data_IF_729704701902
#
_entry.id   IF_729704701902
#
_cell.length_a   1.000
_cell.length_b   1.000
_cell.length_c   1.000
_cell.angle_alpha   90.00
_cell.angle_beta   90.00
_cell.angle_gamma   90.00
#
_symmetry.space_group_name_H-M   'P 1'
#
loop_
_entity.id
_entity.type
_entity.pdbx_description
1 polymer ?
#
# COMPACT_ATOMS: atom_id res chain seq x y z
N UNK A 1 -23.08 33.60 -64.47
CA UNK A 1 -23.89 31.86 -63.97
C UNK A 1 -22.91 31.53 -63.01
N UNK A 2 -21.18 31.22 -63.42
CA UNK A 2 -20.60 30.46 -63.45
C UNK A 2 -20.01 30.98 -61.67
N UNK A 3 -20.22 31.93 -61.68
CA UNK A 3 -19.49 32.78 -59.78
C UNK A 3 -20.48 32.38 -59.11
N UNK A 4 -21.36 32.01 -58.69
CA UNK A 4 -22.62 32.65 -57.80
C UNK A 4 -22.07 30.88 -56.91
N UNK A 5 -22.24 29.64 -57.88
CA UNK A 5 -22.02 28.66 -57.65
C UNK A 5 -20.68 28.25 -57.05
N UNK A 6 -19.37 28.73 -57.00
CA UNK A 6 -18.13 29.44 -56.40
C UNK A 6 -18.49 29.63 -54.89
N UNK A 7 -19.53 30.71 -54.91
CA UNK A 7 -19.77 30.91 -53.40
C UNK A 7 -20.15 30.10 -52.33
N UNK A 8 -21.35 29.26 -53.02
CA UNK A 8 -22.36 28.31 -52.61
C UNK A 8 -21.39 27.30 -51.71
N UNK A 9 -20.07 27.04 -52.62
CA UNK A 9 -19.69 26.01 -52.59
C UNK A 9 -18.23 26.00 -51.30
N UNK A 10 -18.01 27.25 -51.54
CA UNK A 10 -17.07 28.12 -50.31
C UNK A 10 -18.05 28.19 -48.80
N UNK A 11 -19.57 28.66 -48.51
CA UNK A 11 -19.96 28.42 -47.57
C UNK A 11 -20.18 27.31 -47.20
N UNK A 12 -20.62 25.89 -48.13
CA UNK A 12 -20.61 25.01 -47.73
C UNK A 12 -19.71 24.27 -46.71
N UNK A 13 -18.55 24.26 -47.56
CA UNK A 13 -17.20 23.59 -47.10
C UNK A 13 -16.75 24.37 -45.62
N UNK A 14 -17.30 25.52 -45.29
CA UNK A 14 -17.31 26.39 -44.13
C UNK A 14 -18.14 26.09 -43.26
N UNK A 15 -19.30 25.45 -43.54
CA UNK A 15 -20.13 24.62 -42.73
C UNK A 15 -20.31 23.62 -42.42
N UNK A 16 -19.61 22.80 -43.07
CA UNK A 16 -19.36 21.66 -42.98
C UNK A 16 -18.02 21.42 -41.73
N UNK A 17 -16.78 22.11 -42.11
CA UNK A 17 -15.83 22.57 -41.58
C UNK A 17 -15.76 22.57 -39.95
N UNK A 18 -17.33 23.72 -40.20
CA UNK A 18 -17.04 24.01 -38.65
C UNK A 18 -18.13 23.26 -37.87
N UNK A 19 -19.10 22.27 -38.09
CA UNK A 19 -19.97 21.27 -37.64
C UNK A 19 -19.24 19.89 -37.24
N UNK A 20 -18.14 19.71 -38.34
CA UNK A 20 -16.93 18.80 -38.17
C UNK A 20 -16.10 18.82 -36.80
N UNK A 21 -15.69 20.57 -36.35
CA UNK A 21 -14.61 20.63 -35.42
C UNK A 21 -15.95 20.57 -34.23
N UNK A 22 -16.75 21.12 -34.05
CA UNK A 22 -18.10 20.92 -33.04
C UNK A 22 -18.56 19.28 -32.39
N UNK A 23 -18.24 19.18 -33.32
CA UNK A 23 -18.52 17.44 -33.46
C UNK A 23 -17.03 16.79 -32.80
N UNK A 24 -15.99 17.09 -33.20
CA UNK A 24 -14.68 16.62 -32.76
C UNK A 24 -14.32 17.28 -31.42
N UNK A 25 -14.63 18.50 -30.67
CA UNK A 25 -15.02 19.14 -29.89
C UNK A 25 -15.82 18.14 -28.89
N UNK A 26 -16.90 18.11 -28.95
CA UNK A 26 -17.86 17.15 -27.88
C UNK A 26 -17.90 15.78 -27.61
N UNK A 27 -16.95 15.01 -29.14
CA UNK A 27 -16.18 13.85 -28.81
C UNK A 27 -15.00 14.01 -27.61
N UNK A 28 -14.47 14.64 -27.72
CA UNK A 28 -12.87 15.22 -27.02
C UNK A 28 -13.64 15.09 -25.38
N UNK A 29 -15.01 16.14 -25.06
CA UNK A 29 -15.31 17.03 -24.21
C UNK A 29 -15.70 15.72 -23.58
N UNK A 30 -16.13 14.18 -24.38
CA UNK A 30 -17.33 13.52 -23.61
C UNK A 30 -16.14 12.67 -23.59
N UNK A 31 -15.23 12.55 -24.34
CA UNK A 31 -14.20 11.04 -23.68
C UNK A 31 -13.87 11.53 -22.28
N UNK A 32 -12.89 13.04 -22.47
CA UNK A 32 -12.50 13.34 -20.74
C UNK A 32 -13.48 13.33 -19.69
N UNK A 33 -14.92 13.39 -19.96
CA UNK A 33 -15.70 13.19 -18.67
C UNK A 33 -15.62 11.66 -18.28
N UNK A 34 -16.20 10.39 -19.67
CA UNK A 34 -16.05 8.91 -19.27
C UNK A 34 -14.89 8.51 -18.60
N UNK A 35 -13.44 9.44 -19.08
CA UNK A 35 -12.52 8.83 -18.83
C UNK A 35 -12.06 9.41 -17.21
N UNK A 36 -12.53 10.45 -16.44
CA UNK A 36 -12.69 10.84 -15.17
C UNK A 36 -13.06 10.09 -14.38
N UNK A 37 -14.51 9.59 -14.79
CA UNK A 37 -14.93 8.92 -13.91
C UNK A 37 -14.87 7.75 -13.82
N UNK A 38 -14.26 6.79 -14.62
CA UNK A 38 -13.67 5.51 -14.73
C UNK A 38 -12.86 5.59 -13.87
N UNK A 39 -11.76 6.71 -14.43
CA UNK A 39 -10.78 6.36 -13.80
C UNK A 39 -10.65 6.69 -11.97
N UNK A 40 -11.42 7.45 -11.05
CA UNK A 40 -11.82 7.89 -9.91
C UNK A 40 -12.33 5.91 -9.50
N UNK A 41 -13.77 5.75 -10.51
CA UNK A 41 -13.90 4.57 -9.94
C UNK A 41 -12.58 3.50 -9.65
N UNK A 42 -11.89 2.92 -10.59
CA UNK A 42 -10.74 2.48 -10.79
C UNK A 42 -9.64 2.85 -9.21
N UNK A 43 -9.65 3.76 -9.44
CA UNK A 43 -8.47 4.21 -8.31
C UNK A 43 -9.58 4.05 -7.02
N UNK A 44 -10.76 3.88 -6.39
CA UNK A 44 -11.26 3.77 -5.44
C UNK A 44 -11.26 2.13 -5.20
N UNK A 45 -11.46 1.30 -6.35
CA UNK A 45 -11.61 -0.36 -6.70
C UNK A 45 -10.15 -0.79 -5.89
N UNK A 46 -9.07 -0.25 -6.61
CA UNK A 46 -7.83 -0.23 -6.50
C UNK A 46 -7.42 -0.36 -4.90
N UNK A 47 -7.65 0.72 -4.79
CA UNK A 47 -7.41 0.65 -2.84
C UNK A 47 -7.88 0.07 -2.06
N UNK A 48 -9.36 -0.40 -2.22
CA UNK A 48 -10.25 -1.19 -1.52
C UNK A 48 -9.32 -2.88 -1.71
N UNK A 49 -9.18 -3.05 -2.81
CA UNK A 49 -8.69 -4.31 -3.23
C UNK A 49 -7.22 -4.37 -2.24
N UNK A 50 -6.23 -3.08 -2.24
CA UNK A 50 -4.92 -3.17 -1.79
C UNK A 50 -5.64 -3.50 -0.37
N UNK A 51 -6.50 -3.18 0.53
CA UNK A 51 -6.49 -3.25 2.06
C UNK A 51 -6.95 -4.65 2.45
N UNK A 52 -7.68 -5.25 1.25
CA UNK A 52 -8.50 -6.79 1.48
C UNK A 52 -7.09 -7.77 0.88
N UNK A 53 -6.91 -7.24 -0.01
CA UNK A 53 -5.23 -8.32 0.19
C UNK A 53 -4.58 -8.16 1.41
N UNK A 54 -4.23 -7.18 1.36
CA UNK A 54 -3.20 -6.70 2.44
C UNK A 54 -3.78 -7.29 4.10
N UNK A 55 -4.98 -7.31 4.13
CA UNK A 55 -5.88 -8.12 5.45
C UNK A 55 -5.53 -9.52 5.19
N UNK A 56 -5.62 -10.28 3.82
CA UNK A 56 -5.54 -11.87 3.57
C UNK A 56 -4.23 -11.72 4.13
N UNK A 57 -2.96 -11.50 3.43
CA UNK A 57 -2.09 -12.12 3.24
C UNK A 57 -1.32 -11.61 4.49
N UNK A 58 -1.74 -11.17 5.98
CA UNK A 58 -1.30 -10.61 7.16
C UNK A 58 -2.42 -11.41 8.24
N UNK A 59 -3.11 -12.22 7.64
CA UNK A 59 -4.43 -13.21 7.92
C UNK A 59 -3.35 -14.46 7.59
N UNK A 60 -3.30 -15.28 6.73
CA UNK A 60 -2.17 -15.62 6.14
C UNK A 60 -0.85 -16.22 7.23
N UNK A 61 -0.28 -15.04 7.12
CA UNK A 61 1.16 -15.25 7.83
C UNK A 61 0.49 -15.12 9.25
N UNK A 62 -0.15 -15.14 10.23
CA UNK A 62 -0.51 -15.10 11.68
C UNK A 62 -0.85 -16.91 11.63
N UNK A 63 -1.70 -17.36 10.96
CA UNK A 63 -2.14 -18.81 10.73
C UNK A 63 -0.55 -19.23 10.68
N UNK A 64 -0.02 -19.15 10.04
CA UNK A 64 1.52 -19.79 9.27
C UNK A 64 2.53 -19.96 11.06
N UNK A 65 2.27 -18.24 11.02
CA UNK A 65 3.33 -18.24 12.55
C UNK A 65 3.05 -18.93 13.65
N UNK A 66 1.49 -19.09 14.03
CA UNK A 66 1.06 -19.79 15.09
C UNK A 66 1.24 -21.08 15.05
N UNK A 67 1.76 -21.80 13.77
CA UNK A 67 1.41 -23.34 14.01
C UNK A 67 3.31 -23.69 13.54
N UNK A 68 3.48 -22.94 13.02
CA UNK A 68 5.04 -22.72 12.95
C UNK A 68 6.15 -23.77 14.09
N UNK A 69 5.59 -23.84 15.14
CA UNK A 69 6.05 -24.78 16.29
C UNK A 69 5.69 -26.45 15.99
N UNK A 70 4.55 -26.39 15.76
CA UNK A 70 4.00 -27.41 15.71
C UNK A 70 3.97 -27.99 14.46
N UNK A 71 4.43 -27.44 13.58
CA UNK A 71 5.33 -28.07 12.09
C UNK A 71 6.51 -28.95 12.15
N UNK A 72 7.36 -28.56 13.65
CA UNK A 72 8.66 -28.86 14.27
C UNK A 72 9.45 -28.82 12.93
N UNK A 73 9.62 -27.37 12.71
CA UNK A 73 10.48 -26.79 11.96
C UNK A 73 12.21 -26.96 12.53
N UNK A 74 13.00 -27.71 12.13
CA UNK A 74 14.42 -28.16 12.66
C UNK A 74 15.24 -27.34 13.03
N UNK A 75 15.21 -25.70 12.75
CA UNK A 75 15.91 -24.62 12.81
C UNK A 75 15.21 -23.54 13.95
N UNK A 76 13.96 -24.08 14.52
CA UNK A 76 13.19 -22.98 15.47
C UNK A 76 13.55 -23.70 16.27
N UNK A 77 13.65 -23.10 17.41
CA UNK A 77 13.98 -23.06 18.76
C UNK A 77 12.10 -22.74 20.07
N UNK A 78 11.74 -23.42 21.03
CA UNK A 78 10.80 -23.21 21.74
C UNK A 78 10.84 -21.61 22.23
N UNK A 79 11.91 -20.48 22.03
CA UNK A 79 12.20 -19.50 22.51
C UNK A 79 11.20 -18.50 21.43
N UNK A 80 10.95 -19.21 20.45
CA UNK A 80 10.19 -18.53 19.47
C UNK A 80 8.63 -18.25 19.62
N UNK A 81 8.01 -19.01 20.58
CA UNK A 81 7.23 -18.54 22.03
C UNK A 81 7.04 -17.46 22.51
N UNK A 82 7.76 -16.58 22.80
CA UNK A 82 8.10 -15.42 23.58
C UNK A 82 7.96 -14.05 22.43
N UNK A 83 8.57 -14.67 21.31
CA UNK A 83 8.51 -13.71 20.11
C UNK A 83 6.91 -13.76 19.56
N UNK A 84 6.33 -15.08 19.42
CA UNK A 84 4.98 -14.97 18.70
C UNK A 84 4.04 -14.37 19.44
N UNK A 85 3.81 -13.66 20.46
CA UNK A 85 2.48 -12.88 20.58
C UNK A 85 3.15 -11.34 20.31
N UNK A 86 4.43 -11.08 20.10
CA UNK A 86 4.73 -9.75 19.04
C UNK A 86 4.35 -9.66 17.64
N UNK A 87 4.83 -10.41 17.25
CA UNK A 87 4.50 -10.58 15.62
C UNK A 87 3.04 -10.45 15.50
N UNK A 88 2.55 -11.54 16.09
CA UNK A 88 0.36 -11.70 16.20
C UNK A 88 0.19 -10.43 16.30
N UNK A 89 0.43 -10.27 16.93
CA UNK A 89 0.08 -8.33 17.68
C UNK A 89 0.16 -7.43 16.59
N UNK A 90 1.60 -7.24 16.20
CA UNK A 90 1.55 -6.63 15.19
C UNK A 90 1.04 -6.79 13.52
N UNK A 91 0.76 -8.14 13.33
CA UNK A 91 0.11 -8.40 12.10
C UNK A 91 -1.41 -8.00 12.66
N UNK A 92 -2.18 -8.15 13.32
CA UNK A 92 -3.42 -8.06 13.79
C UNK A 92 -3.51 -6.39 14.06
N UNK A 93 -2.80 -5.47 14.72
CA UNK A 93 -2.38 -4.27 14.57
C UNK A 93 -2.96 -3.93 12.61
N UNK A 94 -2.53 -4.61 11.80
CA UNK A 94 -2.15 -4.40 10.54
C UNK A 94 -3.33 -4.15 10.12
N UNK A 95 -3.92 -5.56 10.57
CA UNK A 95 -5.22 -6.28 10.03
C UNK A 95 -6.52 -5.35 10.13
N UNK A 96 -6.11 -4.81 11.46
CA UNK A 96 -7.45 -4.01 12.11
C UNK A 96 -7.18 -2.41 11.78
N UNK A 97 -5.79 -1.95 11.59
CA UNK A 97 -5.55 -0.52 10.82
C UNK A 97 -6.60 -0.55 9.06
N UNK A 98 -5.86 -1.47 8.39
CA UNK A 98 -6.42 -1.82 6.76
C UNK A 98 -8.14 -1.95 6.97
N UNK A 99 -8.79 -2.96 8.19
CA UNK A 99 -10.20 -2.68 8.19
C UNK A 99 -10.72 -1.39 8.71
N UNK A 100 -10.38 -0.52 9.22
CA UNK A 100 -10.36 0.81 9.60
C UNK A 100 -10.47 1.98 8.33
N UNK A 101 -9.66 2.15 7.49
CA UNK A 101 -9.14 1.85 6.86
C UNK A 101 -10.20 2.20 5.30
N UNK A 102 -11.16 0.92 5.79
CA UNK A 102 -12.13 0.26 4.57
C UNK A 102 -13.55 1.62 4.51
N UNK A 103 -13.38 1.92 6.07
CA UNK A 103 -14.84 2.28 6.17
C UNK A 103 -14.80 4.35 5.88
N UNK A 104 -13.73 4.42 6.24
CA UNK A 104 -13.67 6.07 5.86
C UNK A 104 -11.66 6.43 6.14
N UNK A 105 -11.31 6.77 5.12
CA UNK A 105 -10.03 7.08 4.39
C UNK A 105 -9.54 8.45 4.49
N UNK A 106 -9.64 9.36 5.41
CA UNK A 106 -8.71 10.51 5.53
C UNK A 106 -7.47 10.44 6.16
N UNK A 107 -6.89 11.33 5.46
CA UNK A 107 -5.23 11.00 5.08
C UNK A 107 -4.41 11.34 6.71
N UNK A 108 -5.01 12.13 7.27
CA UNK A 108 -4.49 12.38 8.98
C UNK A 108 -4.46 10.68 9.24
N UNK A 109 -5.78 9.89 9.47
CA UNK A 109 -5.99 8.61 10.24
C UNK A 109 -5.05 7.95 9.33
N UNK A 110 -4.98 7.79 8.38
CA UNK A 110 -3.30 7.06 7.90
C UNK A 110 -2.37 6.78 8.17
N UNK A 111 -2.01 7.69 8.19
CA UNK A 111 -0.73 8.53 8.82
C UNK A 111 -0.88 8.11 10.29
N UNK A 112 -1.67 8.15 10.94
CA UNK A 112 -1.31 7.23 12.20
C UNK A 112 -1.41 6.50 12.46
N UNK A 113 -2.61 5.46 11.70
CA UNK A 113 -2.23 4.25 11.79
C UNK A 113 -1.05 3.29 11.01
N UNK A 114 -0.05 4.17 9.50
CA UNK A 114 1.31 3.91 9.52
C UNK A 114 2.06 3.76 10.63
N UNK A 115 2.07 4.72 11.30
CA UNK A 115 3.12 5.10 12.60
C UNK A 115 2.88 3.93 13.57
N UNK A 116 1.55 3.39 14.24
CA UNK A 116 1.10 2.41 14.92
C UNK A 116 1.61 1.21 14.86
N UNK A 117 1.20 0.88 13.33
CA UNK A 117 1.63 -0.59 12.74
C UNK A 117 3.17 -0.38 12.31
N UNK A 118 3.86 0.68 11.77
CA UNK A 118 5.43 0.29 12.02
C UNK A 118 6.15 0.40 13.33
N UNK A 119 5.53 0.90 14.74
CA UNK A 119 5.84 0.95 15.91
C UNK A 119 5.84 -0.66 16.35
N UNK A 120 4.76 -1.54 16.42
CA UNK A 120 4.55 -2.75 16.63
C UNK A 120 5.19 -3.79 15.49
N UNK A 121 5.22 -3.56 14.38
CA UNK A 121 6.50 -3.90 12.98
C UNK A 121 8.03 -3.82 13.89
N UNK A 122 8.13 -2.71 14.26
CA UNK A 122 9.31 -2.88 15.29
C UNK A 122 10.24 -3.24 16.55
N UNK A 123 8.63 -3.63 17.34
CA UNK A 123 8.97 -4.04 18.61
C UNK A 123 9.07 -5.47 18.28
N UNK A 124 8.22 -6.18 16.84
CA UNK A 124 8.20 -7.47 16.88
C UNK A 124 9.73 -8.23 16.31
N UNK A 125 10.20 -7.16 15.12
CA UNK A 125 11.43 -7.52 14.59
C UNK A 125 12.78 -7.60 16.31
N UNK A 126 12.63 -6.68 16.86
CA UNK A 126 13.27 -6.07 18.29
C UNK A 126 13.30 -7.17 18.48
N UNK A 127 12.67 -8.04 19.44
CA UNK A 127 12.22 -9.07 19.63
C UNK A 127 12.79 -10.42 19.16
N UNK A 128 12.65 -10.41 18.03
CA UNK A 128 12.89 -11.67 17.43
C UNK A 128 14.72 -11.34 17.03
N UNK A 129 15.53 -10.53 16.71
CA UNK A 129 16.57 -9.92 16.69
C UNK A 129 17.21 -9.82 18.27
N UNK A 130 16.36 -9.71 19.53
CA UNK A 130 17.29 -10.03 20.69
C UNK A 130 17.40 -11.65 21.29
N UNK A 131 15.85 -11.86 20.96
CA UNK A 131 15.85 -13.37 21.66
C UNK A 131 16.17 -14.58 20.67
N UNK A 132 16.43 -13.75 19.01
CA UNK A 132 16.85 -15.05 18.37
C UNK A 132 16.51 -16.39 18.32
N UNK A 133 14.88 -17.30 17.96
CA UNK A 133 14.93 -18.53 18.53
C UNK A 133 15.28 -19.29 17.10
N UNK A 134 16.35 -18.90 16.14
CA UNK A 134 16.58 -19.59 15.24
C UNK A 134 18.08 -20.30 15.89
N UNK A 135 18.06 -21.48 15.62
CA UNK A 135 19.35 -22.39 15.65
C UNK A 135 19.42 -23.44 14.85
N UNK A 136 20.39 -22.81 13.87
CA UNK A 136 21.46 -23.15 12.75
C UNK A 136 22.50 -24.37 12.80
N UNK A 137 22.78 -24.72 14.58
CA UNK A 137 23.95 -25.67 14.20
C UNK A 137 23.97 -27.05 14.10
N UNK A 138 22.88 -27.77 13.75
CA UNK A 138 22.45 -28.91 13.45
C UNK A 138 22.89 -29.34 11.44
N UNK A 139 23.05 -28.02 11.13
CA UNK A 139 23.28 -28.08 9.69
C UNK A 139 24.91 -27.59 9.58
N UNK A 140 26.09 -28.11 9.49
CA UNK A 140 27.29 -27.10 9.03
C UNK A 140 27.47 -26.43 8.14
N UNK A 141 26.63 -26.40 7.04
CA UNK A 141 26.41 -26.08 5.48
C UNK A 141 25.91 -24.56 5.84
N UNK A 142 25.01 -24.23 6.87
CA UNK A 142 23.98 -22.79 6.68
C UNK A 142 24.22 -22.81 8.17
N UNK A 143 24.94 -22.99 8.91
CA UNK A 143 25.43 -22.29 10.04
C UNK A 143 26.12 -20.92 9.98
N UNK A 144 27.03 -20.75 8.86
CA UNK A 144 27.38 -19.58 7.96
C UNK A 144 25.88 -18.69 7.73
N UNK A 145 24.76 -18.98 7.62
CA UNK A 145 23.80 -18.11 7.74
C UNK A 145 23.19 -17.21 8.88
N UNK A 146 23.51 -17.53 10.08
CA UNK A 146 23.30 -17.40 11.19
C UNK A 146 23.97 -15.80 11.14
N UNK A 147 25.01 -15.07 11.03
CA UNK A 147 25.32 -14.05 10.61
C UNK A 147 24.54 -13.20 9.94
N UNK A 148 24.02 -13.28 8.71
CA UNK A 148 23.02 -12.84 7.73
C UNK A 148 22.14 -12.72 7.87
N UNK A 149 21.81 -13.78 8.82
CA UNK A 149 20.07 -13.44 9.15
C UNK A 149 20.09 -12.69 10.36
N UNK A 150 20.83 -12.12 11.08
CA UNK A 150 21.20 -11.66 11.91
C UNK A 150 21.40 -10.01 11.02
N UNK A 151 21.92 -9.92 10.48
CA UNK A 151 22.14 -8.79 9.75
C UNK A 151 20.78 -8.44 8.97
N UNK A 152 20.32 -9.29 8.56
CA UNK A 152 18.72 -8.89 7.86
C UNK A 152 17.90 -8.56 8.61
N UNK A 153 17.85 -8.74 9.81
CA UNK A 153 16.84 -8.65 10.95
C UNK A 153 17.36 -7.06 11.11
N UNK A 154 18.54 -6.83 11.46
CA UNK A 154 19.09 -5.46 11.79
C UNK A 154 18.68 -4.60 10.69
N UNK A 155 18.93 -4.82 9.16
CA UNK A 155 18.48 -4.15 8.64
C UNK A 155 17.07 -3.84 8.36
N UNK A 156 16.46 -4.29 8.35
CA UNK A 156 15.08 -5.05 8.66
C UNK A 156 14.19 -3.95 9.96
N UNK A 157 15.12 -3.88 10.95
CA UNK A 157 14.74 -3.33 12.05
C UNK A 157 14.87 -1.77 11.45
N UNK A 158 16.19 -1.14 11.44
CA UNK A 158 16.81 -0.23 10.86
C UNK A 158 15.84 0.63 9.41
N UNK A 159 15.69 0.03 8.43
CA UNK A 159 14.18 0.32 7.66
C UNK A 159 13.07 0.77 8.37
N UNK A 160 12.59 0.00 9.49
CA UNK A 160 11.32 -0.07 10.13
C UNK A 160 11.34 1.46 10.81
N UNK A 161 12.41 1.69 11.43
CA UNK A 161 12.39 2.65 12.69
C UNK A 161 12.54 4.01 11.63
N UNK A 162 12.93 4.00 10.41
CA UNK A 162 12.99 5.11 9.21
C UNK A 162 11.49 5.27 8.78
N UNK A 163 10.58 4.45 8.56
CA UNK A 163 9.05 4.01 8.32
C UNK A 163 8.63 5.08 9.29
N UNK A 164 8.79 4.68 10.22
CA UNK A 164 8.24 5.54 11.85
C UNK A 164 8.63 6.76 11.32
N UNK A 165 9.85 7.18 11.35
CA UNK A 165 10.17 8.89 11.28
C UNK A 165 9.52 9.80 10.30
N UNK A 166 9.53 8.39 8.80
CA UNK A 166 8.60 9.16 7.89
C UNK A 166 6.80 9.26 7.63
N UNK A 167 6.43 8.09 8.78
CA UNK A 167 5.28 8.39 9.05
C UNK A 167 4.79 9.51 9.99
N UNK A 168 5.74 9.76 10.84
CA UNK A 168 5.41 10.86 11.75
C UNK A 168 5.33 12.38 11.36
N UNK A 169 6.60 12.50 10.27
CA UNK A 169 6.96 13.24 9.07
C UNK A 169 5.29 13.88 8.09
N UNK A 170 4.48 12.41 7.82
CA UNK A 170 3.69 12.70 6.87
C UNK A 170 1.97 13.40 7.76
N UNK A 171 2.31 12.24 8.97
CA UNK A 171 1.34 12.68 9.76
C UNK A 171 1.29 14.08 9.99
N UNK A 172 2.41 15.05 10.39
CA UNK A 172 2.53 16.33 11.04
C UNK A 172 1.90 17.16 9.76
N UNK A 173 2.21 16.82 8.93
CA UNK A 173 1.97 17.69 7.49
C UNK A 173 0.45 17.20 6.81
N UNK A 174 -0.09 16.23 6.90
CA UNK A 174 -1.14 16.07 7.05
C UNK A 174 -2.38 16.73 8.19
N UNK A 175 -1.98 16.76 9.16
CA UNK A 175 -2.20 17.53 10.32
C UNK A 175 -2.22 19.39 9.71
N UNK A 176 -1.11 19.84 9.52
CA UNK A 176 -1.02 20.91 9.22
C UNK A 176 -2.11 21.56 8.03
N UNK A 177 -1.80 20.47 6.57
CA UNK A 177 -3.09 20.71 6.19
C UNK A 177 -4.54 21.11 6.00
N UNK A 178 -4.86 19.97 6.80
CA UNK A 178 -6.16 19.60 7.20
C UNK A 178 -6.58 20.88 8.16
N UNK A 179 -5.83 21.53 9.05
CA UNK A 179 -6.10 23.14 9.84
C UNK A 179 -6.17 23.89 9.15
N UNK A 180 -5.21 24.37 7.62
CA UNK A 180 -5.30 25.16 6.91
C UNK A 180 -6.75 24.78 5.83
N UNK A 181 -7.58 24.09 6.15
CA UNK A 181 -8.70 24.22 4.53
C UNK A 181 -9.95 23.92 5.66
N UNK A 182 -10.02 24.42 6.87
CA UNK A 182 -11.22 25.00 7.62
C UNK A 182 -10.99 26.79 7.76
#
# INVERSE_FOLDING_TARGET
MKRKETNQEKEFERAVTRKLKAVAERIDEHGKRVWKEHEQEFRSAGRRAGYVATAAVNGVLIYIFLHLLVWNIPFLTNDFNDVLPAIVLSLGVTIAANVVLLFDDPIWLRHLFAVVTNSFGAYSAYLLYRIFPFDFSLYRTVDSLTPIIHLLLLIGYIATLIGIAVSVVQLLVALSRGLAKK
#
